data_IF_327494253166
#
_entry.id   IF_327494253166
#
_cell.length_a   1.000
_cell.length_b   1.000
_cell.length_c   1.000
_cell.angle_alpha   90.00
_cell.angle_beta   90.00
_cell.angle_gamma   90.00
#
_symmetry.space_group_name_H-M   'P 1'
#
loop_
_entity.id
_entity.type
_entity.pdbx_description
1 polymer ?
#
# COMPACT_ATOMS: atom_id res chain seq x y z
N UNK A 1 -21.80 49.37 -36.12
CA UNK A 1 -22.07 49.36 -34.68
C UNK A 1 -22.91 49.33 -33.50
N UNK A 2 -22.95 48.34 -32.75
CA UNK A 2 -22.07 47.26 -31.68
C UNK A 2 -22.24 46.02 -31.34
N UNK A 3 -21.00 45.40 -31.41
CA UNK A 3 -21.87 43.95 -30.97
C UNK A 3 -21.52 43.99 -29.59
N UNK A 4 -22.34 43.70 -28.86
CA UNK A 4 -22.56 43.70 -27.67
C UNK A 4 -22.14 42.25 -26.70
N UNK A 5 -20.82 41.64 -26.89
CA UNK A 5 -20.07 41.30 -25.91
C UNK A 5 -20.55 41.27 -24.45
N UNK A 6 -21.46 39.73 -23.99
CA UNK A 6 -22.04 39.52 -22.83
C UNK A 6 -20.73 39.47 -21.77
N UNK A 7 -20.16 39.98 -21.23
CA UNK A 7 -18.70 39.42 -20.25
C UNK A 7 -19.50 38.59 -19.78
N UNK A 8 -19.42 36.82 -19.66
CA UNK A 8 -19.63 36.16 -19.10
C UNK A 8 -18.85 36.39 -17.43
N UNK A 9 -18.85 36.72 -16.63
CA UNK A 9 -18.88 37.18 -15.34
C UNK A 9 -18.28 35.72 -14.73
N UNK A 10 -16.60 34.72 -14.82
CA UNK A 10 -16.42 34.09 -14.93
C UNK A 10 -16.80 33.63 -12.72
N UNK A 11 -17.70 32.72 -12.58
CA UNK A 11 -17.23 32.15 -10.97
C UNK A 11 -16.21 32.64 -10.42
N UNK A 12 -16.37 33.08 -9.23
CA UNK A 12 -15.03 32.59 -8.47
C UNK A 12 -14.77 31.78 -7.81
N UNK A 13 -13.80 30.80 -8.28
CA UNK A 13 -13.66 29.66 -7.66
C UNK A 13 -13.85 29.29 -6.55
N UNK A 14 -15.10 29.47 -5.50
CA UNK A 14 -15.06 28.45 -4.08
C UNK A 14 -14.41 26.84 -4.71
N UNK A 15 -13.19 26.58 -3.80
CA UNK A 15 -12.82 25.49 -3.57
C UNK A 15 -13.71 24.29 -3.47
N UNK A 16 -14.63 23.71 -3.41
CA UNK A 16 -15.21 22.70 -3.95
C UNK A 16 -14.66 21.52 -3.35
N UNK A 17 -15.15 21.13 -2.22
CA UNK A 17 -14.40 20.29 -1.33
C UNK A 17 -14.55 18.82 -1.54
N UNK A 18 -13.52 17.78 -1.55
CA UNK A 18 -14.22 16.52 -1.92
C UNK A 18 -15.30 16.24 -1.17
N UNK A 19 -16.25 15.76 -1.94
CA UNK A 19 -17.83 15.60 -1.46
C UNK A 19 -17.43 14.29 -0.76
N UNK A 20 -16.93 14.00 0.20
CA UNK A 20 -17.69 12.90 1.03
C UNK A 20 -18.61 12.43 0.43
N UNK A 21 -18.55 11.21 0.60
CA UNK A 21 -19.32 9.89 -0.35
C UNK A 21 -20.78 9.63 0.52
N UNK A 22 -21.74 10.83 0.58
CA UNK A 22 -22.81 10.54 1.49
C UNK A 22 -23.91 9.40 0.29
N UNK A 23 -23.69 8.30 1.86
CA UNK A 23 -24.37 6.98 1.78
C UNK A 23 -26.06 6.80 1.28
N UNK A 24 -26.68 8.81 1.18
CA UNK A 24 -27.89 9.00 1.28
C UNK A 24 -28.57 8.98 -0.31
N UNK A 25 -27.59 9.16 -1.04
CA UNK A 25 -27.22 9.44 -2.95
C UNK A 25 -26.61 8.30 -3.20
N UNK A 26 -27.46 7.22 -3.90
CA UNK A 26 -26.80 6.09 -4.53
C UNK A 26 -26.35 6.26 -5.90
N UNK A 27 -25.07 5.88 -5.98
CA UNK A 27 -24.68 6.66 -7.35
C UNK A 27 -25.14 6.28 -8.34
N UNK A 28 -25.61 7.84 -9.33
CA UNK A 28 -26.47 7.05 -10.52
C UNK A 28 -26.29 5.66 -11.57
N UNK A 29 -27.14 5.65 -12.28
CA UNK A 29 -27.16 4.32 -12.57
C UNK A 29 -25.57 4.72 -14.33
N UNK A 30 -25.00 4.02 -14.85
CA UNK A 30 -23.86 4.19 -15.42
C UNK A 30 -24.54 4.65 -16.96
N UNK A 31 -25.25 4.81 -17.42
CA UNK A 31 -25.84 5.13 -18.11
C UNK A 31 -26.47 7.08 -18.33
N UNK A 32 -26.56 7.42 -17.19
CA UNK A 32 -26.97 8.83 -17.00
C UNK A 32 -25.49 9.10 -16.54
N UNK A 33 -24.93 8.84 -16.49
CA UNK A 33 -22.84 9.57 -16.45
C UNK A 33 -22.59 10.09 -17.58
N UNK A 34 -22.71 11.21 -18.14
CA UNK A 34 -21.77 11.71 -19.36
C UNK A 34 -20.45 10.39 -19.86
N UNK A 35 -20.10 10.74 -21.20
CA UNK A 35 -19.14 9.44 -21.24
C UNK A 35 -17.55 10.33 -20.65
N UNK A 36 -17.49 11.30 -20.76
CA UNK A 36 -16.31 12.13 -19.99
C UNK A 36 -16.20 11.86 -18.63
N UNK A 37 -17.51 11.50 -18.02
CA UNK A 37 -17.80 11.15 -16.88
C UNK A 37 -17.25 9.36 -16.05
N UNK A 38 -17.52 8.30 -17.31
CA UNK A 38 -17.52 7.02 -17.69
C UNK A 38 -15.78 6.51 -17.75
N UNK A 39 -14.85 7.97 -18.14
CA UNK A 39 -13.63 7.67 -18.17
C UNK A 39 -12.70 7.70 -17.06
N UNK A 40 -11.85 7.31 -16.87
CA UNK A 40 -11.04 8.06 -15.59
C UNK A 40 -9.99 8.82 -15.90
N UNK A 41 -10.30 10.16 -15.85
CA UNK A 41 -9.65 11.58 -16.61
C UNK A 41 -7.71 10.77 -16.07
N UNK A 42 -7.07 11.05 -17.57
CA UNK A 42 -5.77 10.28 -17.09
C UNK A 42 -4.80 11.60 -17.14
N UNK A 43 -3.70 12.44 -16.97
CA UNK A 43 -2.55 13.36 -16.48
C UNK A 43 -3.03 13.57 -18.59
N UNK A 44 -2.44 12.16 -19.06
CA UNK A 44 -2.08 12.82 -20.68
C UNK A 44 -3.65 13.33 -21.41
N UNK A 45 -4.63 13.23 -20.69
CA UNK A 45 -6.03 13.86 -20.89
C UNK A 45 -6.30 14.96 -20.52
N UNK A 46 -5.81 15.60 -19.32
CA UNK A 46 -5.66 16.58 -18.79
C UNK A 46 -4.54 17.89 -18.72
N UNK A 47 -3.83 17.29 -20.00
CA UNK A 47 -2.60 18.40 -20.41
C UNK A 47 -3.06 19.62 -21.11
N UNK A 48 -2.27 20.83 -20.89
CA UNK A 48 -3.07 21.77 -21.50
C UNK A 48 -2.87 21.79 -22.87
N UNK A 49 -1.93 20.94 -23.45
CA UNK A 49 -1.75 20.85 -25.41
C UNK A 49 -2.99 19.68 -26.03
N UNK A 50 -3.74 19.21 -24.89
CA UNK A 50 -4.84 18.86 -25.33
C UNK A 50 -6.08 19.65 -25.38
N UNK A 51 -6.55 19.10 -26.62
CA UNK A 51 -8.05 20.11 -26.95
C UNK A 51 -9.26 19.71 -25.27
N UNK A 52 -9.61 20.78 -24.84
CA UNK A 52 -9.95 20.78 -23.27
C UNK A 52 -9.12 20.18 -21.94
N UNK A 53 -7.89 20.49 -22.03
CA UNK A 53 -7.09 20.48 -21.41
C UNK A 53 -7.01 21.55 -20.89
N UNK A 54 -6.48 21.78 -19.36
CA UNK A 54 -6.49 23.04 -18.66
C UNK A 54 -5.58 22.85 -17.65
N UNK A 55 -4.20 24.13 -17.77
CA UNK A 55 -3.37 24.32 -16.72
C UNK A 55 -3.68 23.90 -15.25
N UNK A 56 -4.46 24.18 -14.92
CA UNK A 56 -4.68 23.94 -13.45
C UNK A 56 -5.40 22.44 -13.26
N UNK A 57 -6.36 22.18 -14.06
CA UNK A 57 -6.78 20.33 -14.51
C UNK A 57 -5.29 19.40 -14.16
N UNK A 58 -4.42 20.02 -15.60
CA UNK A 58 -2.83 19.43 -15.70
C UNK A 58 -2.63 19.17 -14.19
N UNK A 59 -2.43 19.91 -13.42
CA UNK A 59 -1.61 20.48 -11.84
C UNK A 59 -2.33 19.33 -10.98
N UNK A 60 -4.10 19.64 -11.23
CA UNK A 60 -4.44 18.62 -10.42
C UNK A 60 -4.01 17.38 -10.57
N UNK A 61 -4.29 16.78 -11.34
CA UNK A 61 -4.24 15.36 -11.94
C UNK A 61 -2.94 15.17 -11.72
N UNK A 62 -1.87 15.84 -11.95
CA UNK A 62 -0.36 15.89 -11.76
C UNK A 62 -0.08 15.49 -10.19
N UNK A 63 -0.94 15.96 -9.56
CA UNK A 63 -0.18 16.10 -7.87
C UNK A 63 0.44 15.23 -7.34
N UNK A 64 0.47 13.64 -7.44
CA UNK A 64 0.78 12.71 -7.52
C UNK A 64 0.42 11.21 -8.19
N UNK A 65 1.21 10.72 -9.09
CA UNK A 65 1.17 9.77 -9.83
C UNK A 65 0.97 8.57 -8.93
N UNK A 66 0.51 8.38 -7.93
CA UNK A 66 0.34 7.29 -7.07
C UNK A 66 2.39 7.26 -6.15
N UNK A 67 3.04 8.43 -6.02
CA UNK A 67 4.23 9.29 -5.66
C UNK A 67 3.68 9.05 -4.26
N UNK A 68 4.04 8.50 -2.86
CA UNK A 68 4.56 8.53 -1.91
C UNK A 68 5.38 9.46 -1.69
N UNK A 69 5.31 10.93 -1.19
CA UNK A 69 6.06 11.59 -0.20
C UNK A 69 6.89 11.43 0.84
N UNK A 70 8.00 11.89 1.00
CA UNK A 70 9.03 10.78 1.95
C UNK A 70 8.55 12.52 3.40
N UNK A 71 7.42 12.67 3.32
CA UNK A 71 7.16 13.64 4.76
C UNK A 71 5.74 14.31 4.55
N UNK A 72 5.11 15.17 5.22
CA UNK A 72 4.02 15.91 5.26
C UNK A 72 3.91 17.36 5.16
N UNK A 73 2.91 17.80 4.79
CA UNK A 73 2.48 18.97 4.43
C UNK A 73 2.16 19.87 5.80
N UNK A 74 3.26 20.46 6.75
CA UNK A 74 3.03 21.53 7.79
C UNK A 74 1.58 22.20 7.69
N UNK A 75 0.72 22.31 8.63
CA UNK A 75 -1.20 22.82 8.38
C UNK A 75 -0.36 24.42 8.86
N UNK A 76 -0.01 25.12 9.23
CA UNK A 76 0.31 25.99 9.62
C UNK A 76 1.25 26.80 8.52
N UNK A 77 1.95 26.47 7.69
CA UNK A 77 2.87 27.31 6.62
C UNK A 77 2.59 26.98 5.63
N UNK A 78 1.85 25.89 5.40
CA UNK A 78 1.75 25.24 3.90
C UNK A 78 2.67 24.70 3.26
N UNK A 79 3.77 24.53 3.85
CA UNK A 79 4.99 23.92 3.17
C UNK A 79 5.21 22.93 3.64
N UNK A 80 5.99 21.80 2.68
CA UNK A 80 6.38 20.08 2.92
C UNK A 80 7.33 20.09 3.72
N UNK A 81 7.39 19.58 4.67
CA UNK A 81 8.48 19.30 6.03
C UNK A 81 8.81 17.87 5.60
N UNK A 82 10.20 17.48 4.84
CA UNK A 82 10.77 15.99 4.67
C UNK A 82 11.42 15.35 5.86
N UNK A 83 10.96 14.14 6.05
CA UNK A 83 11.05 13.26 6.76
C UNK A 83 11.94 12.34 6.07
N UNK A 84 13.40 12.38 7.01
CA UNK A 84 14.27 11.12 6.52
C UNK A 84 13.91 9.77 6.49
N UNK A 85 13.36 9.61 8.05
CA UNK A 85 12.95 8.37 7.85
C UNK A 85 11.75 7.43 7.47
N UNK A 86 10.57 8.84 6.68
CA UNK A 86 9.82 8.02 5.27
C UNK A 86 10.87 8.09 4.05
N UNK A 87 11.90 7.60 3.95
CA UNK A 87 12.69 7.50 3.03
C UNK A 87 13.01 6.34 2.87
N UNK A 88 12.55 5.52 1.71
CA UNK A 88 12.99 3.99 1.49
C UNK A 88 14.29 4.01 1.35
N UNK A 89 15.34 2.83 2.79
CA UNK A 89 16.75 2.85 2.27
C UNK A 89 16.87 1.33 0.99
N UNK A 90 17.40 1.26 0.00
CA UNK A 90 18.04 -0.06 -0.37
C UNK A 90 18.42 -0.60 0.68
N UNK A 91 18.42 -1.18 0.64
CA UNK A 91 19.57 -2.64 1.55
C UNK A 91 19.76 -3.99 0.54
N UNK A 92 20.94 -3.80 -0.59
CA UNK A 92 21.56 -4.16 -1.13
C UNK A 92 22.60 -4.96 -1.25
N UNK A 93 22.61 -6.33 -0.75
CA UNK A 93 23.57 -7.42 -0.16
C UNK A 93 25.04 -7.07 -1.13
N UNK A 94 26.08 -7.68 -0.42
CA UNK A 94 27.67 -7.60 -1.28
C UNK A 94 27.13 -9.48 -2.29
N UNK A 95 27.84 -8.98 -3.94
CA UNK A 95 27.31 -10.34 -4.49
C UNK A 95 28.73 -10.55 -5.11
N UNK A 96 29.81 -10.41 -4.77
CA UNK A 96 31.14 -11.00 -5.29
C UNK A 96 31.25 -12.67 -5.15
N UNK A 97 31.44 -12.89 -5.53
CA UNK A 97 31.14 -14.38 -5.94
C UNK A 97 30.11 -15.01 -5.75
N UNK A 98 29.25 -14.88 -6.16
CA UNK A 98 27.74 -15.00 -5.74
C UNK A 98 27.43 -16.44 -6.35
N UNK A 99 26.92 -17.09 -6.37
CA UNK A 99 27.33 -18.65 -7.13
C UNK A 99 25.58 -18.77 -7.88
N UNK A 100 24.71 -18.26 -7.41
CA UNK A 100 23.38 -18.07 -7.94
C UNK A 100 23.21 -17.05 -8.76
N UNK A 101 22.19 -17.55 -10.16
CA UNK A 101 22.49 -17.15 -11.43
C UNK A 101 20.88 -16.92 -11.39
N UNK A 102 19.96 -15.84 -12.64
CA UNK A 102 18.36 -15.50 -12.29
C UNK A 102 18.14 -16.60 -13.40
N UNK A 103 18.63 -17.27 -13.42
CA UNK A 103 18.00 -18.53 -14.45
C UNK A 103 18.62 -20.11 -14.36
N UNK A 104 18.43 -21.14 -14.55
CA UNK A 104 18.36 -22.79 -14.10
C UNK A 104 18.82 -23.41 -15.60
N UNK A 105 19.76 -24.37 -15.50
CA UNK A 105 19.67 -24.88 -16.25
C UNK A 105 18.82 -26.11 -16.82
N UNK A 106 18.08 -26.22 -18.02
CA UNK A 106 17.05 -27.42 -18.64
C UNK A 106 17.42 -28.99 -17.44
N UNK A 107 19.03 -28.78 -17.73
CA UNK A 107 19.42 -30.28 -17.36
C UNK A 107 19.18 -30.41 -15.61
N UNK A 108 18.34 -30.52 -15.50
CA UNK A 108 17.82 -30.50 -13.72
C UNK A 108 16.52 -31.42 -13.67
N UNK A 109 16.74 -32.19 -12.32
CA UNK A 109 15.45 -33.12 -11.86
C UNK A 109 14.24 -32.48 -11.93
N UNK A 110 13.69 -33.11 -12.44
CA UNK A 110 12.09 -32.20 -11.58
C UNK A 110 11.86 -32.69 -10.00
N UNK A 111 11.11 -31.54 -9.68
CA UNK A 111 11.24 -30.99 -8.47
C UNK A 111 9.55 -30.97 -8.11
N UNK A 112 8.91 -31.67 -7.21
CA UNK A 112 7.81 -32.10 -6.38
C UNK A 112 7.70 -30.85 -5.79
N UNK A 113 7.18 -29.17 -5.85
CA UNK A 113 6.89 -28.94 -4.38
C UNK A 113 5.54 -29.47 -3.67
N UNK A 114 5.73 -29.64 -2.36
CA UNK A 114 4.36 -29.69 -1.53
C UNK A 114 4.28 -28.09 -0.73
N UNK A 115 2.91 -28.13 -0.30
CA UNK A 115 3.37 -27.37 0.75
C UNK A 115 3.42 -27.12 2.08
N UNK A 116 4.52 -26.02 2.05
CA UNK A 116 5.04 -25.77 3.81
C UNK A 116 4.13 -24.98 4.89
N UNK A 117 3.89 -25.75 6.01
CA UNK A 117 3.52 -26.00 6.82
C UNK A 117 3.94 -25.34 8.22
N UNK A 118 3.10 -25.08 8.90
CA UNK A 118 4.17 -24.24 10.41
C UNK A 118 4.75 -25.46 11.10
N UNK A 119 4.21 -26.99 10.76
CA UNK A 119 4.46 -27.84 11.37
C UNK A 119 6.59 -27.92 10.98
N UNK A 120 6.30 -28.13 9.66
CA UNK A 120 7.15 -28.29 8.94
C UNK A 120 8.42 -27.51 9.21
N UNK A 121 8.36 -26.44 9.26
CA UNK A 121 9.12 -25.19 9.77
C UNK A 121 9.36 -25.14 11.94
N UNK A 122 8.01 -25.45 12.45
CA UNK A 122 8.65 -26.18 13.80
C UNK A 122 9.67 -27.25 13.87
N UNK A 123 8.97 -28.67 12.75
CA UNK A 123 9.89 -29.72 12.92
C UNK A 123 11.61 -29.08 12.42
N UNK A 124 11.78 -28.54 11.77
CA UNK A 124 12.86 -27.98 11.05
C UNK A 124 14.03 -27.15 11.86
N UNK A 125 13.59 -26.77 12.06
CA UNK A 125 14.05 -25.40 13.50
C UNK A 125 13.72 -25.54 15.63
N UNK A 126 12.99 -25.73 15.73
CA UNK A 126 13.23 -26.39 17.59
C UNK A 126 12.73 -27.25 17.92
N UNK A 127 11.98 -28.50 17.02
CA UNK A 127 11.44 -29.86 17.52
C UNK A 127 12.69 -30.38 18.30
N UNK A 128 13.99 -30.46 17.95
CA UNK A 128 15.05 -30.98 17.88
C UNK A 128 15.21 -30.49 19.46
N UNK A 129 15.47 -29.28 19.69
CA UNK A 129 15.97 -28.62 21.40
C UNK A 129 14.81 -28.87 21.75
N UNK A 130 13.69 -28.59 21.80
CA UNK A 130 12.63 -28.81 22.66
C UNK A 130 12.38 -30.10 23.40
N UNK A 131 12.65 -31.41 22.88
CA UNK A 131 12.46 -32.49 22.54
C UNK A 131 14.10 -33.07 23.37
N UNK A 132 15.26 -32.77 23.20
CA UNK A 132 16.38 -32.83 23.95
C UNK A 132 15.99 -32.38 25.63
N UNK A 133 15.81 -31.10 25.43
CA UNK A 133 15.82 -30.14 26.88
C UNK A 133 14.36 -30.60 27.87
N UNK A 134 13.37 -31.30 27.04
CA UNK A 134 12.40 -32.18 27.92
C UNK A 134 13.11 -33.65 28.47
N UNK A 135 13.77 -34.08 27.81
CA UNK A 135 14.03 -35.92 27.93
C UNK A 135 15.65 -35.07 29.03
N UNK A 136 16.27 -34.16 28.98
CA UNK A 136 16.77 -33.43 30.12
C UNK A 136 16.24 -32.98 31.58
N UNK A 137 14.65 -32.93 31.41
CA UNK A 137 13.78 -32.74 32.37
C UNK A 137 13.76 -30.88 32.54
N UNK A 138 14.39 -30.16 31.94
CA UNK A 138 14.28 -28.73 31.96
C UNK A 138 12.96 -28.10 31.75
N UNK A 139 12.23 -28.54 30.85
CA UNK A 139 10.61 -28.61 30.51
C UNK A 139 9.90 -29.90 30.82
N UNK A 140 8.85 -29.23 31.29
CA UNK A 140 7.58 -29.80 32.04
C UNK A 140 6.80 -29.57 30.51
N UNK A 141 5.72 -30.96 30.52
CA UNK A 141 4.68 -31.06 30.08
C UNK A 141 3.61 -30.39 30.99
N UNK A 142 2.75 -29.17 30.67
CA UNK A 142 1.79 -28.90 31.41
C UNK A 142 0.36 -29.56 30.95
N UNK A 143 -0.69 -30.41 32.07
CA UNK A 143 -1.46 -30.76 31.59
C UNK A 143 -3.08 -29.94 31.27
N UNK A 144 -3.46 -29.83 30.59
CA UNK A 144 -4.93 -28.57 30.62
C UNK A 144 -5.99 -28.95 31.13
N UNK A 145 -5.59 -29.93 32.02
CA UNK A 145 -6.76 -30.43 32.99
C UNK A 145 -6.74 -30.07 34.17
N UNK A 146 -5.53 -29.09 34.61
CA UNK A 146 -5.26 -29.07 36.13
C UNK A 146 -5.18 -27.32 35.70
N UNK A 147 -6.43 -27.18 36.50
CA UNK A 147 -7.29 -25.32 36.70
C UNK A 147 -6.55 -24.52 37.42
N UNK A 148 -4.93 -24.82 38.05
CA UNK A 148 -3.85 -24.22 38.72
C UNK A 148 -3.15 -23.00 37.42
N UNK A 149 -2.95 -23.53 36.16
CA UNK A 149 -2.33 -22.96 35.41
C UNK A 149 -2.85 -22.10 34.71
N UNK A 150 -3.82 -21.48 34.45
CA UNK A 150 -4.66 -20.63 33.72
C UNK A 150 -4.59 -19.53 34.25
N UNK A 151 -4.37 -18.84 35.62
CA UNK A 151 -4.03 -17.33 36.21
C UNK A 151 -2.82 -17.06 36.37
N UNK A 152 -1.71 -17.97 35.60
CA UNK A 152 -0.08 -16.99 35.38
C UNK A 152 0.19 -16.73 34.22
N UNK A 153 -0.76 -17.25 33.24
CA UNK A 153 -0.74 -16.49 31.97
C UNK A 153 -1.41 -15.35 31.34
N UNK A 154 -2.19 -14.88 32.47
CA UNK A 154 -3.02 -13.73 32.47
C UNK A 154 -2.34 -12.52 32.91
N UNK A 155 -1.64 -12.41 33.56
CA UNK A 155 -0.55 -11.35 34.63
C UNK A 155 0.65 -10.73 33.98
N UNK A 156 1.08 -11.08 32.62
CA UNK A 156 2.47 -10.53 32.07
C UNK A 156 1.67 -10.08 30.34
N UNK A 157 0.80 -9.44 30.07
CA UNK A 157 0.47 -9.19 28.71
C UNK A 157 -0.31 -7.43 29.45
#
# INVERSE_FOLDING_TARGET
SIHFRRRIKHPTYQYFPYQKYDSANPIPHRDRVPVWSRLQLTTKMASEHKPGGHKLWHAMYMAHRGVQMPGYFDHQTAKFVYVEEMEPELVVPDLTDFKLKPYVSYDVTDIKQGQFLARDLFNATYAKSIADEFKRGQIKAIDDNNEENTEKTNSLS
#
